data_IF_068333893914
#
_entry.id   IF_068333893914
#
_cell.length_a   1.000
_cell.length_b   1.000
_cell.length_c   1.000
_cell.angle_alpha   90.00
_cell.angle_beta   90.00
_cell.angle_gamma   90.00
#
_symmetry.space_group_name_H-M   'P 1'
#
loop_
_entity.id
_entity.type
_entity.pdbx_description
1 polymer ?
#
# COMPACT_ATOMS: atom_id res chain seq x y z
N UNK A 1 11.99 -9.89 -31.21
CA UNK A 1 13.15 -9.02 -31.31
C UNK A 1 13.97 -9.03 -32.04
N UNK A 2 14.92 -8.28 -32.61
CA UNK A 2 15.58 -8.03 -33.48
C UNK A 2 17.17 -8.92 -33.23
N UNK A 3 17.43 -9.10 -31.99
CA UNK A 3 18.65 -9.51 -31.09
C UNK A 3 18.53 -10.41 -29.71
N UNK A 4 17.38 -10.53 -29.76
CA UNK A 4 17.47 -11.06 -27.91
C UNK A 4 16.98 -12.78 -28.34
N UNK A 5 17.63 -13.37 -27.87
CA UNK A 5 17.13 -14.89 -27.33
C UNK A 5 15.87 -15.25 -26.64
N UNK A 6 15.47 -14.23 -25.89
CA UNK A 6 14.07 -14.10 -25.19
C UNK A 6 13.30 -13.47 -24.79
N UNK A 7 12.01 -13.27 -24.81
CA UNK A 7 10.86 -12.32 -24.77
C UNK A 7 10.16 -12.24 -23.41
N UNK A 8 10.58 -11.32 -22.77
CA UNK A 8 9.87 -11.00 -21.67
C UNK A 8 8.89 -9.77 -21.62
N UNK A 9 7.23 -10.50 -20.92
CA UNK A 9 6.45 -9.21 -21.27
C UNK A 9 6.10 -9.30 -19.47
N UNK A 10 5.61 -8.54 -19.20
CA UNK A 10 5.09 -7.91 -17.70
C UNK A 10 3.78 -7.09 -17.86
N UNK A 11 2.83 -7.46 -16.95
CA UNK A 11 1.69 -6.66 -16.58
C UNK A 11 1.64 -6.33 -15.53
N UNK A 12 1.30 -5.34 -15.34
CA UNK A 12 1.12 -4.53 -13.70
C UNK A 12 -0.26 -4.57 -13.74
N UNK A 13 -0.86 -5.07 -12.31
CA UNK A 13 -1.98 -4.57 -11.85
C UNK A 13 -2.81 -5.25 -12.58
N UNK A 14 -2.68 -6.93 -12.94
CA UNK A 14 -3.46 -7.84 -13.68
C UNK A 14 -4.88 -8.08 -13.28
N UNK A 15 -5.32 -7.71 -11.86
CA UNK A 15 -6.51 -8.04 -11.67
C UNK A 15 -7.46 -6.46 -12.66
N UNK A 16 -6.85 -5.79 -13.03
CA UNK A 16 -7.76 -4.79 -13.66
C UNK A 16 -8.13 -4.87 -15.24
N UNK A 17 -7.06 -6.14 -16.01
CA UNK A 17 -7.86 -6.62 -17.15
C UNK A 17 -9.34 -6.36 -17.19
N UNK A 18 -9.63 -6.11 -18.37
CA UNK A 18 -11.03 -6.46 -19.11
C UNK A 18 -11.20 -7.89 -19.41
N UNK A 19 -12.22 -8.26 -19.48
CA UNK A 19 -12.65 -9.43 -19.63
C UNK A 19 -12.38 -10.14 -21.01
N UNK A 20 -12.75 -8.73 -22.20
CA UNK A 20 -11.83 -8.74 -23.26
C UNK A 20 -10.00 -8.81 -23.44
N UNK A 21 -9.32 -8.05 -22.32
CA UNK A 21 -7.85 -8.82 -22.87
C UNK A 21 -7.57 -10.03 -21.87
N UNK A 22 -8.19 -10.41 -20.59
CA UNK A 22 -8.03 -11.49 -19.85
C UNK A 22 -8.12 -12.82 -21.01
N UNK A 23 -9.33 -12.87 -21.70
CA UNK A 23 -9.49 -13.90 -23.22
C UNK A 23 -8.90 -13.86 -23.67
N UNK A 24 -8.15 -12.24 -24.54
CA UNK A 24 -7.20 -12.47 -25.38
C UNK A 24 -5.93 -13.05 -24.75
N UNK A 25 -5.71 -12.93 -23.66
CA UNK A 25 -4.47 -13.28 -22.57
C UNK A 25 -4.52 -14.67 -23.22
N UNK A 26 -5.38 -15.69 -22.39
CA UNK A 26 -5.63 -16.83 -22.65
C UNK A 26 -4.79 -17.41 -23.60
N UNK A 27 -5.00 -17.20 -24.87
CA UNK A 27 -4.99 -17.80 -26.19
C UNK A 27 -2.92 -17.94 -26.28
N UNK A 28 -2.31 -16.69 -25.20
CA UNK A 28 -0.78 -16.93 -25.36
C UNK A 28 -0.61 -17.62 -24.46
N UNK A 29 -1.29 -17.66 -23.36
CA UNK A 29 -1.01 -18.75 -21.80
C UNK A 29 -1.06 -20.08 -22.76
N UNK A 30 -1.95 -20.54 -23.43
CA UNK A 30 -2.68 -21.89 -23.87
C UNK A 30 -1.12 -21.99 -24.87
N UNK A 31 -0.68 -21.09 -26.14
CA UNK A 31 0.19 -22.00 -27.02
C UNK A 31 1.24 -20.96 -27.03
N UNK A 32 2.12 -20.62 -25.89
CA UNK A 32 3.07 -19.22 -25.74
C UNK A 32 4.32 -19.61 -26.67
N UNK A 33 4.08 -18.32 -27.39
CA UNK A 33 6.02 -18.57 -28.13
C UNK A 33 6.81 -19.25 -27.70
N UNK A 34 7.80 -19.56 -28.28
CA UNK A 34 9.31 -20.51 -28.02
C UNK A 34 9.35 -19.22 -27.18
N UNK A 35 10.39 -19.11 -26.58
CA UNK A 35 11.56 -18.15 -25.21
C UNK A 35 10.61 -17.16 -24.79
N UNK A 36 9.00 -16.75 -24.68
CA UNK A 36 8.38 -15.80 -24.44
C UNK A 36 8.05 -16.70 -22.56
N UNK A 37 8.40 -15.26 -22.14
CA UNK A 37 8.62 -15.25 -20.32
C UNK A 37 7.30 -14.06 -20.15
N UNK A 38 6.00 -14.75 -19.40
CA UNK A 38 5.19 -13.59 -19.05
C UNK A 38 4.97 -13.44 -17.63
N UNK A 39 4.91 -12.64 -17.09
CA UNK A 39 5.38 -12.04 -15.99
C UNK A 39 3.34 -10.85 -15.76
N UNK A 40 2.63 -11.33 -14.56
CA UNK A 40 1.27 -10.77 -14.41
C UNK A 40 1.83 -10.29 -12.91
N UNK A 41 1.46 -9.39 -12.80
CA UNK A 41 1.83 -8.80 -11.11
C UNK A 41 0.40 -8.21 -10.62
N UNK A 42 0.43 -8.83 -9.52
CA UNK A 42 -1.06 -8.25 -8.95
C UNK A 42 -0.79 -8.40 -7.11
N UNK A 43 -1.67 -6.91 -6.82
CA UNK A 43 -1.71 -7.09 -5.64
C UNK A 43 -3.13 -7.95 -5.07
N UNK A 44 -4.08 -8.36 -5.97
CA UNK A 44 -5.64 -8.57 -5.80
C UNK A 44 -5.44 -10.20 -6.05
N UNK A 45 -5.11 -11.30 -6.01
CA UNK A 45 -4.82 -12.12 -6.75
C UNK A 45 -6.41 -13.19 -6.86
N UNK A 46 -7.38 -12.98 -6.00
CA UNK A 46 -8.81 -13.47 -5.84
C UNK A 46 -9.81 -12.26 -6.95
N UNK A 47 -9.16 -11.46 -7.76
CA UNK A 47 -9.72 -10.84 -8.70
C UNK A 47 -9.41 -11.32 -10.13
N UNK A 48 -8.08 -11.96 -10.12
CA UNK A 48 -7.52 -12.44 -11.33
C UNK A 48 -8.62 -13.56 -11.71
N UNK A 49 -8.85 -13.83 -13.03
CA UNK A 49 -10.02 -15.28 -13.80
C UNK A 49 -9.01 -16.84 -13.31
N UNK A 50 -10.28 -17.33 -12.86
CA UNK A 50 -9.59 -18.53 -12.45
C UNK A 50 -9.20 -19.28 -13.53
N UNK A 51 -9.47 -19.13 -15.05
CA UNK A 51 -8.91 -19.73 -16.23
C UNK A 51 -7.18 -19.49 -17.11
N UNK A 52 -6.85 -17.66 -16.32
CA UNK A 52 -5.64 -17.29 -15.77
C UNK A 52 -4.76 -18.07 -15.05
N UNK A 53 -5.71 -17.98 -14.11
CA UNK A 53 -5.20 -18.61 -12.45
C UNK A 53 -4.24 -19.88 -12.35
N UNK A 54 -5.55 -20.87 -13.47
CA UNK A 54 -4.64 -21.99 -13.70
C UNK A 54 -3.58 -22.17 -14.66
N UNK A 55 -3.21 -21.55 -15.36
CA UNK A 55 -2.69 -21.40 -16.20
C UNK A 55 -1.13 -20.85 -15.84
N UNK A 56 -0.93 -20.14 -14.94
CA UNK A 56 0.22 -19.48 -13.99
C UNK A 56 0.29 -19.99 -13.27
N UNK A 57 2.38 -20.01 -12.97
CA UNK A 57 2.47 -20.40 -12.04
C UNK A 57 2.77 -19.42 -10.56
N UNK A 58 1.87 -19.35 -9.47
CA UNK A 58 2.03 -18.30 -8.47
C UNK A 58 2.88 -18.48 -7.57
N UNK A 59 3.64 -17.32 -7.64
CA UNK A 59 4.79 -16.63 -6.73
C UNK A 59 4.16 -15.29 -5.65
N UNK A 60 4.06 -16.00 -4.69
CA UNK A 60 4.25 -14.84 -3.67
C UNK A 60 5.27 -14.03 -2.68
N UNK A 61 5.12 -12.60 -2.80
CA UNK A 61 6.18 -11.80 -2.46
C UNK A 61 5.69 -11.30 -1.25
N UNK A 62 6.06 -11.87 0.25
CA UNK A 62 5.88 -11.57 1.19
C UNK A 62 6.89 -9.94 1.81
N UNK A 63 6.45 -9.30 2.91
CA UNK A 63 7.42 -7.99 3.28
C UNK A 63 8.47 -8.75 3.89
N UNK A 64 9.68 -8.78 3.79
CA UNK A 64 10.64 -9.06 4.82
C UNK A 64 11.05 -8.16 5.73
N UNK A 65 11.87 -9.07 6.45
CA UNK A 65 12.42 -8.10 7.88
C UNK A 65 12.69 -6.96 7.99
N UNK A 66 13.01 -5.85 9.02
CA UNK A 66 13.20 -4.90 9.25
C UNK A 66 14.90 -5.05 8.77
N UNK A 67 15.57 -6.06 10.05
CA UNK A 67 16.53 -6.52 9.86
C UNK A 67 17.67 -6.83 8.53
N UNK A 68 16.76 -7.64 7.16
CA UNK A 68 17.10 -8.01 6.28
C UNK A 68 16.95 -6.78 5.26
N UNK A 69 15.97 -6.03 5.62
CA UNK A 69 15.98 -4.25 4.51
C UNK A 69 17.06 -3.96 4.80
N UNK A 70 17.37 -3.67 6.71
CA UNK A 70 18.69 -2.76 7.06
C UNK A 70 20.03 -3.51 6.30
N UNK A 71 19.75 -4.78 6.78
CA UNK A 71 20.98 -5.60 5.72
C UNK A 71 21.60 -5.06 4.49
N UNK A 72 20.55 -5.23 3.53
CA UNK A 72 20.75 -4.81 2.10
C UNK A 72 20.85 -4.07 1.93
N UNK A 73 20.31 -2.99 2.49
CA UNK A 73 20.55 -1.63 2.03
C UNK A 73 22.11 -0.90 2.40
N UNK A 74 22.50 -1.68 3.59
CA UNK A 74 24.04 -1.55 4.15
C UNK A 74 24.96 -2.20 3.15
N UNK A 75 24.27 -3.16 2.87
CA UNK A 75 25.55 -4.13 1.61
C UNK A 75 25.36 -3.35 0.04
N UNK A 76 24.02 -2.88 -0.70
CA UNK A 76 24.60 -2.89 -1.92
C UNK A 76 24.42 -0.97 -1.98
N UNK A 77 23.55 -0.31 -0.95
CA UNK A 77 23.94 0.82 -1.27
C UNK A 77 24.73 1.93 -0.67
N UNK A 78 25.66 1.28 0.28
CA UNK A 78 26.84 1.36 0.99
C UNK A 78 26.15 2.76 1.66
N UNK A 79 25.31 2.82 2.83
CA UNK A 79 24.68 3.68 4.01
C UNK A 79 24.75 3.50 5.07
N UNK A 80 24.83 4.54 5.95
CA UNK A 80 25.15 4.14 7.15
C UNK A 80 23.89 3.14 7.94
N UNK A 81 24.71 2.31 8.90
CA UNK A 81 23.86 1.74 9.58
C UNK A 81 22.58 2.13 9.98
N UNK A 82 22.91 3.38 10.56
CA UNK A 82 21.32 4.15 11.24
C UNK A 82 20.36 4.44 10.65
N UNK A 83 20.66 5.33 8.81
CA UNK A 83 20.13 5.42 8.21
C UNK A 83 19.30 4.44 7.67
N UNK A 84 19.68 3.14 7.24
CA UNK A 84 19.42 1.71 7.23
C UNK A 84 18.31 1.48 7.72
N UNK A 85 18.55 1.58 9.08
CA UNK A 85 17.64 1.17 10.20
C UNK A 85 16.32 1.98 9.99
N UNK A 86 16.51 3.28 9.48
CA UNK A 86 15.32 3.95 9.77
C UNK A 86 14.50 4.06 8.73
N UNK A 87 15.08 3.89 7.11
CA UNK A 87 14.36 3.49 5.87
C UNK A 87 13.80 2.09 6.01
N UNK A 88 14.35 0.81 6.66
CA UNK A 88 14.00 -0.02 6.95
C UNK A 88 12.75 -0.20 7.63
N UNK A 89 12.50 0.38 8.98
CA UNK A 89 11.33 0.71 9.41
C UNK A 89 10.32 1.29 8.52
N UNK A 90 10.40 2.53 8.27
CA UNK A 90 9.45 3.03 7.22
C UNK A 90 9.04 2.55 6.08
N UNK A 91 9.86 1.26 5.72
CA UNK A 91 9.63 0.67 4.21
C UNK A 91 8.32 -0.39 4.64
N UNK A 92 7.94 -0.89 5.53
CA UNK A 92 6.90 -2.14 6.15
C UNK A 92 7.80 -3.08 5.26
N UNK A 93 8.95 -3.75 5.70
CA UNK A 93 9.27 -4.46 4.82
C UNK A 93 9.97 -4.46 3.14
N UNK A 94 9.08 -3.78 2.47
CA UNK A 94 9.18 -3.02 0.85
C UNK A 94 11.06 -2.85 0.60
N UNK A 95 11.50 -3.46 0.44
CA UNK A 95 12.94 -2.91 -0.23
C UNK A 95 13.03 -2.30 -1.19
N UNK A 96 12.42 -2.46 -2.74
CA UNK A 96 12.54 -1.58 -3.22
C UNK A 96 12.20 -0.15 -2.99
N UNK A 97 11.06 0.46 -2.01
CA UNK A 97 10.60 1.16 -1.41
C UNK A 97 11.65 2.33 -1.06
N UNK A 98 12.19 1.14 0.13
CA UNK A 98 13.51 1.78 1.22
C UNK A 98 14.43 2.13 0.04
N UNK A 99 15.03 1.31 -1.30
CA UNK A 99 16.34 1.76 -2.41
C UNK A 99 15.88 2.90 -2.72
N UNK A 100 14.02 2.98 -3.45
CA UNK A 100 13.69 4.27 -4.05
C UNK A 100 14.09 5.63 -2.78
N UNK A 101 13.61 5.82 -1.65
CA UNK A 101 13.20 6.94 -0.94
C UNK A 101 14.91 6.95 -0.65
N UNK A 102 16.04 6.33 -0.50
CA UNK A 102 17.10 6.92 -0.14
C UNK A 102 17.66 7.44 -1.60
N UNK A 103 17.61 7.02 -2.71
CA UNK A 103 17.62 7.79 -3.82
C UNK A 103 17.42 8.79 -4.23
N UNK A 104 15.61 8.85 -3.66
CA UNK A 104 14.90 10.12 -3.95
C UNK A 104 14.24 10.83 -2.71
N UNK A 105 14.53 11.45 -2.13
CA UNK A 105 14.32 12.57 -1.09
C UNK A 105 12.77 12.53 -1.18
N UNK A 106 12.47 13.09 -2.61
CA UNK A 106 10.64 13.71 -3.01
C UNK A 106 10.10 12.67 -1.95
N UNK A 107 10.28 11.25 -2.23
CA UNK A 107 9.33 10.14 -2.22
C UNK A 107 8.89 9.96 -0.15
N UNK A 108 10.24 10.39 0.43
CA UNK A 108 9.89 11.13 1.91
C UNK A 108 9.44 11.89 2.18
N UNK A 109 9.35 13.26 1.81
CA UNK A 109 8.46 14.51 1.56
C UNK A 109 6.98 13.88 0.97
N UNK A 110 6.89 13.22 0.47
CA UNK A 110 5.55 12.90 0.00
C UNK A 110 5.08 12.13 1.06
N UNK A 111 5.47 11.16 1.51
CA UNK A 111 5.50 9.91 2.89
C UNK A 111 4.93 11.29 3.70
N UNK A 112 5.37 11.97 3.95
CA UNK A 112 5.41 12.66 5.56
C UNK A 112 4.80 13.54 5.22
N UNK A 113 3.94 14.45 4.25
CA UNK A 113 2.96 15.23 3.78
C UNK A 113 1.50 14.18 3.89
N UNK A 114 1.77 13.19 3.40
CA UNK A 114 0.13 11.82 3.09
C UNK A 114 -0.01 11.72 4.78
N UNK A 115 1.04 12.10 5.45
CA UNK A 115 0.63 11.68 7.38
C UNK A 115 0.41 12.70 7.76
N UNK A 116 1.03 13.68 7.74
CA UNK A 116 0.56 15.35 8.09
C UNK A 116 -1.47 15.60 7.89
N UNK A 117 -1.96 14.88 6.46
CA UNK A 117 -2.70 15.09 6.04
C UNK A 117 -3.65 14.23 6.52
N UNK A 118 -3.27 12.89 6.99
CA UNK A 118 -4.25 11.73 7.64
C UNK A 118 -3.88 12.46 9.60
N UNK A 119 -3.49 13.01 9.82
CA UNK A 119 -2.71 13.49 11.31
C UNK A 119 -3.72 14.63 11.18
N UNK A 120 -4.16 15.51 10.56
CA UNK A 120 -5.06 16.62 10.40
C UNK A 120 -6.44 16.40 10.15
N UNK A 121 -6.41 15.32 9.37
CA UNK A 121 -7.69 14.73 8.96
C UNK A 121 -8.67 14.33 10.20
N UNK A 122 -7.85 13.28 11.08
CA UNK A 122 -8.52 12.69 12.36
C UNK A 122 -8.58 13.75 12.85
N UNK A 123 -7.74 14.41 13.76
CA UNK A 123 -8.22 15.44 14.52
C UNK A 123 -9.84 16.56 14.06
N UNK A 124 -9.85 16.43 12.54
CA UNK A 124 -10.74 17.69 12.52
C UNK A 124 -11.88 17.31 12.64
N UNK A 125 -13.12 17.86 12.13
CA UNK A 125 -14.42 17.84 12.16
C UNK A 125 -15.02 17.00 10.90
N UNK A 126 -16.26 16.65 10.99
CA UNK A 126 -17.13 15.53 9.41
C UNK A 126 -17.04 16.29 8.40
N UNK A 127 -17.05 17.71 8.24
CA UNK A 127 -16.98 18.73 6.82
C UNK A 127 -15.41 18.35 6.63
N UNK A 128 -14.57 18.45 7.05
CA UNK A 128 -13.10 18.44 6.19
C UNK A 128 -12.78 17.09 5.96
N UNK A 129 -13.51 16.24 6.78
CA UNK A 129 -13.00 14.76 6.55
C UNK A 129 -13.66 14.45 5.16
N UNK A 130 -14.99 14.81 5.30
CA UNK A 130 -15.50 14.90 4.02
C UNK A 130 -14.90 15.63 2.68
N UNK A 131 -14.38 16.55 2.96
CA UNK A 131 -13.70 17.30 1.57
C UNK A 131 -12.82 16.33 1.36
N UNK A 132 -11.85 16.29 2.51
CA UNK A 132 -10.62 15.03 2.07
C UNK A 132 -11.32 13.99 1.62
N UNK A 133 -11.98 13.16 1.29
CA UNK A 133 -12.50 11.88 0.91
C UNK A 133 -13.14 12.15 0.05
N UNK A 134 -13.45 13.27 -0.31
CA UNK A 134 -13.65 13.80 -1.85
C UNK A 134 -12.73 14.72 -2.83
N UNK A 135 -11.77 14.53 -2.37
CA UNK A 135 -10.40 14.88 -2.84
C UNK A 135 -9.74 13.61 -2.84
N UNK A 136 -9.72 13.05 -2.64
CA UNK A 136 -9.26 11.46 -2.73
C UNK A 136 -9.99 10.58 -3.82
N UNK A 137 -11.22 10.80 -3.91
CA UNK A 137 -11.63 10.16 -4.48
C UNK A 137 -12.07 11.16 -5.95
N UNK A 138 -11.66 12.07 -6.25
CA UNK A 138 -11.00 13.03 -7.25
C UNK A 138 -9.91 12.32 -8.16
N UNK A 139 -9.35 11.74 -7.67
CA UNK A 139 -8.10 11.22 -8.46
C UNK A 139 -8.49 10.53 -9.58
N UNK A 140 -7.32 10.76 -10.96
CA UNK A 140 -7.64 10.33 -12.19
C UNK A 140 -7.38 8.90 -11.53
N UNK A 141 -7.92 7.65 -12.72
CA UNK A 141 -7.71 6.35 -12.59
C UNK A 141 -6.09 5.94 -12.11
N UNK A 142 -5.54 6.65 -13.13
CA UNK A 142 -4.15 6.71 -13.33
C UNK A 142 -3.17 6.91 -11.84
N UNK A 143 -4.49 7.53 -11.21
CA UNK A 143 -3.71 7.86 -9.85
C UNK A 143 -4.29 6.95 -8.81
N UNK A 144 -5.05 5.44 -8.79
CA UNK A 144 -5.72 4.97 -8.15
C UNK A 144 -4.35 4.26 -7.39
N UNK A 145 -3.27 3.74 -7.64
CA UNK A 145 -1.91 3.17 -7.02
C UNK A 145 -2.04 4.02 -6.15
N UNK A 146 -1.85 5.82 -5.99
CA UNK A 146 -1.12 6.66 -5.46
C UNK A 146 -2.74 7.11 -3.92
N UNK A 147 -3.55 6.43 -4.52
CA UNK A 147 -5.10 6.10 -3.58
C UNK A 147 -4.70 4.89 -2.56
N UNK A 148 -4.10 4.37 -2.95
CA UNK A 148 -4.29 2.84 -2.15
C UNK A 148 -2.77 2.96 -1.48
N UNK A 149 -1.46 3.45 -2.14
CA UNK A 149 -0.30 3.43 -0.91
C UNK A 149 -0.57 4.93 0.36
N UNK A 150 -1.47 5.48 -0.35
CA UNK A 150 -2.13 6.27 0.99
C UNK A 150 -2.80 5.50 2.14
N UNK A 151 -3.83 4.58 1.58
CA UNK A 151 -4.62 4.21 2.60
C UNK A 151 -3.67 2.61 3.17
N UNK A 152 -2.29 2.40 2.92
CA UNK A 152 -1.47 1.26 3.18
C UNK A 152 -0.75 2.46 4.16
N UNK A 153 -0.37 3.15 3.95
CA UNK A 153 0.48 4.51 5.09
C UNK A 153 -0.46 4.55 5.98
N UNK A 154 -1.41 4.86 5.90
CA UNK A 154 -2.28 4.92 7.21
C UNK A 154 -2.82 3.50 7.95
N UNK A 155 -3.06 2.91 7.06
CA UNK A 155 -2.89 1.10 8.28
C UNK A 155 -1.61 1.10 8.90
N UNK A 156 -0.39 1.51 8.64
CA UNK A 156 1.25 1.21 9.03
C UNK A 156 0.40 2.11 9.62
N UNK A 157 0.47 3.69 10.17
CA UNK A 157 0.51 4.67 10.92
C UNK A 157 -0.14 4.36 11.88
N UNK A 158 -1.50 3.58 11.77
CA UNK A 158 -2.56 3.07 13.19
C UNK A 158 -2.21 2.15 13.86
N UNK A 159 -1.79 0.83 12.96
CA UNK A 159 -0.69 -0.52 13.36
C UNK A 159 0.13 0.05 14.47
N UNK A 160 1.47 0.87 13.93
CA UNK A 160 2.81 1.72 15.07
C UNK A 160 1.90 2.01 16.33
N UNK A 161 0.69 3.04 16.13
CA UNK A 161 -0.10 3.70 17.07
C UNK A 161 -0.53 2.13 18.32
N UNK A 162 -1.13 1.18 17.69
CA UNK A 162 -1.53 -0.07 18.09
C UNK A 162 -0.32 -0.50 18.74
N UNK A 163 0.88 -1.12 18.19
CA UNK A 163 1.90 -1.62 18.67
C UNK A 163 2.97 -0.75 19.67
N UNK A 164 2.42 0.70 19.57
CA UNK A 164 3.41 1.77 20.56
C UNK A 164 2.09 1.44 21.98
N UNK A 165 1.34 1.31 21.95
CA UNK A 165 0.05 1.53 22.96
C UNK A 165 0.70 -0.15 23.70
N UNK A 166 0.54 -0.90 22.89
CA UNK A 166 0.81 -2.48 22.81
C UNK A 166 1.96 -2.62 24.24
N UNK A 167 3.47 -1.61 23.82
CA UNK A 167 4.75 -2.15 24.14
C UNK A 167 5.07 -1.17 25.55
N UNK A 168 4.31 0.33 24.87
CA UNK A 168 4.69 0.87 26.58
C UNK A 168 4.05 0.79 27.50
N UNK A 169 4.78 1.36 28.82
CA UNK A 169 4.15 0.95 30.01
C UNK A 169 3.73 2.88 30.15
N UNK A 170 2.76 2.89 30.64
CA UNK A 170 1.81 3.88 30.55
C UNK A 170 1.85 5.55 31.20
N UNK A 171 3.40 6.25 30.92
CA UNK A 171 3.53 7.55 30.77
C UNK A 171 3.94 8.78 30.22
N UNK A 172 3.78 7.88 28.87
CA UNK A 172 4.49 8.87 27.78
C UNK A 172 3.24 9.53 27.07
N UNK A 173 3.33 10.81 26.73
CA UNK A 173 2.26 11.76 26.06
C UNK A 173 2.22 11.00 24.65
N UNK A 174 1.28 10.51 24.42
CA UNK A 174 0.97 9.77 22.62
C UNK A 174 -0.47 9.80 22.35
N UNK A 175 -0.70 9.94 21.51
CA UNK A 175 -2.55 9.93 20.29
C UNK A 175 -2.52 8.78 20.62
N UNK A 176 -1.89 7.48 21.13
CA UNK A 176 -2.18 6.06 21.18
C UNK A 176 -2.91 6.22 22.93
N UNK A 177 -2.85 6.82 23.27
CA UNK A 177 -3.08 6.38 24.90
C UNK A 177 -4.46 7.21 25.03
N UNK A 178 -5.16 7.84 23.97
CA UNK A 178 -6.65 8.33 24.26
C UNK A 178 -7.49 7.13 23.67
N UNK A 179 -7.08 6.27 23.01
CA UNK A 179 -7.27 5.76 22.16
C UNK A 179 -7.41 4.11 23.02
N UNK A 180 -9.02 3.54 22.73
CA UNK A 180 -8.76 2.13 23.19
C UNK A 180 -7.95 1.12 22.11
N UNK A 181 -7.47 0.50 22.37
CA UNK A 181 -6.85 -1.10 21.50
C UNK A 181 -7.96 -1.34 20.27
N UNK A 182 -9.41 -1.48 21.03
CA UNK A 182 -10.39 -2.07 20.07
C UNK A 182 -10.62 -0.85 19.12
N UNK A 183 -10.78 0.38 19.34
CA UNK A 183 -10.67 1.84 18.23
C UNK A 183 -9.55 1.62 17.59
N UNK A 184 -8.35 1.21 17.97
CA UNK A 184 -6.90 1.10 17.15
C UNK A 184 -7.57 -0.29 16.10
N UNK A 185 -7.96 -1.26 16.11
CA UNK A 185 -7.49 -2.29 15.45
C UNK A 185 -8.95 -2.19 14.46
N UNK A 186 -10.07 -1.32 14.88
CA UNK A 186 -11.39 -0.87 14.01
C UNK A 186 -10.95 -0.44 12.94
N UNK A 187 -10.21 0.93 13.54
CA UNK A 187 -9.70 1.44 12.16
C UNK A 187 -8.78 1.10 11.07
N UNK A 188 -7.75 -0.20 11.13
CA UNK A 188 -7.15 -0.52 10.73
C UNK A 188 -7.86 -1.77 9.81
N UNK A 189 -9.33 -2.26 10.80
CA UNK A 189 -9.99 -3.17 9.24
C UNK A 189 -10.86 -2.56 8.69
N UNK A 190 -11.32 -1.20 8.91
CA UNK A 190 -11.88 -0.28 8.38
C UNK A 190 -11.00 0.33 6.78
N UNK A 191 -9.83 0.35 6.71
CA UNK A 191 -9.06 0.79 6.02
C UNK A 191 -8.94 -0.36 5.31
N UNK A 192 -8.62 -1.30 5.80
CA UNK A 192 -8.31 -3.20 4.73
C UNK A 192 -9.73 -3.15 4.12
N UNK A 193 -10.69 -3.12 4.82
CA UNK A 193 -12.19 -3.27 4.26
C UNK A 193 -12.62 -2.32 3.16
N UNK A 194 -11.83 -0.58 3.21
CA UNK A 194 -12.02 0.02 2.22
C UNK A 194 -11.10 0.13 0.88
N UNK A 195 -9.85 -0.47 1.14
CA UNK A 195 -9.24 -0.85 0.08
C UNK A 195 -9.56 -2.21 -0.94
N UNK A 196 -10.70 -3.15 0.43
CA UNK A 196 -10.94 -4.38 -0.80
C UNK A 196 -12.47 -4.04 -1.50
N UNK A 197 -13.07 -2.95 -1.06
CA UNK A 197 -14.33 -2.37 -1.63
C UNK A 197 -13.65 -1.69 -3.04
N UNK A 198 -12.94 -0.73 -3.02
CA UNK A 198 -12.35 -0.08 -3.97
C UNK A 198 -11.84 -0.74 -5.12
N UNK A 199 -11.11 -2.31 -4.75
CA UNK A 199 -11.08 -3.33 -5.50
C UNK A 199 -12.10 -3.52 -6.38
N UNK A 200 -12.98 -3.71 -5.70
CA UNK A 200 -14.34 -4.61 -6.39
C UNK A 200 -14.89 -3.57 -7.44
N UNK A 201 -14.07 -2.03 -7.63
CA UNK A 201 -15.29 -0.89 -8.07
C UNK A 201 -16.18 -0.41 -7.81
N UNK A 202 -16.40 -0.58 -6.45
CA UNK A 202 -17.59 0.59 -5.84
C UNK A 202 -17.02 2.03 -5.42
N UNK A 203 -17.98 2.64 -5.97
CA UNK A 203 -17.62 3.96 -5.81
C UNK A 203 -17.02 4.73 -4.84
N UNK A 204 -15.87 5.22 -5.25
CA UNK A 204 -14.68 5.30 -4.27
C UNK A 204 -15.43 6.61 -2.79
N UNK A 205 -15.85 7.60 -3.65
CA UNK A 205 -16.15 8.33 -2.54
C UNK A 205 -17.02 7.70 -1.47
N UNK A 206 -18.31 7.10 -2.16
CA UNK A 206 -18.97 6.66 -1.14
C UNK A 206 -17.91 5.50 -0.25
N UNK A 207 -17.23 4.86 -0.48
CA UNK A 207 -16.26 3.93 0.60
C UNK A 207 -15.28 4.72 1.06
N UNK A 208 -14.52 5.79 0.95
CA UNK A 208 -13.43 6.63 1.51
C UNK A 208 -14.71 7.74 2.75
N UNK A 209 -15.86 7.99 2.11
CA UNK A 209 -16.43 9.12 3.28
C UNK A 209 -17.04 7.83 4.55
N UNK A 210 -17.39 6.85 4.15
CA UNK A 210 -17.74 5.45 4.78
C UNK A 210 -16.34 5.58 5.99
N UNK A 211 -15.22 5.40 5.41
CA UNK A 211 -14.30 5.08 6.15
C UNK A 211 -13.95 6.47 6.96
N UNK A 212 -13.96 7.55 6.42
CA UNK A 212 -14.18 8.92 7.57
C UNK A 212 -15.42 9.01 8.59
N UNK A 213 -16.02 8.61 8.36
CA UNK A 213 -17.27 8.27 9.40
C UNK A 213 -16.80 7.20 10.41
N UNK A 214 -16.16 5.98 9.99
CA UNK A 214 -15.36 5.05 11.28
C UNK A 214 -14.19 5.51 11.92
N UNK A 215 -12.94 5.95 11.18
CA UNK A 215 -12.02 6.68 11.63
C UNK A 215 -12.54 7.36 12.88
N UNK A 216 -11.83 6.70 14.22
CA UNK A 216 -11.94 7.57 15.69
C UNK A 216 -11.31 8.80 15.51
N UNK A 217 -11.91 10.18 15.84
CA UNK A 217 -11.12 11.26 16.42
C UNK A 217 -9.61 11.37 17.49
N UNK A 218 -8.58 11.64 16.92
CA UNK A 218 -7.52 12.12 17.43
C UNK A 218 -7.23 13.00 17.56
N UNK A 219 -7.67 13.34 19.63
CA UNK A 219 -6.65 15.03 19.64
C UNK A 219 -5.69 15.15 19.95
N UNK A 220 -4.50 16.29 19.56
CA UNK A 220 -3.49 16.03 19.95
C UNK A 220 -2.38 15.40 19.01
N UNK A 221 -2.73 15.27 17.29
CA UNK A 221 -1.76 14.05 16.26
C UNK A 221 -0.99 16.09 15.40
N UNK A 222 -0.73 16.48 16.46
CA UNK A 222 -0.41 17.84 15.61
C UNK A 222 1.19 17.35 16.23
N UNK A 223 2.44 17.60 15.11
CA UNK A 223 3.97 17.53 15.63
C UNK A 223 4.27 18.71 15.47
#
# INVERSE_FOLDING_TARGET
PFEGKSRVIIIEGAEHLSDEAANALLKLLEEPPPHLLLLLLTSSPDLILSTIHSRCQRIALHPISIEQVAEALTTKCEISEEEAQELAKLSNGCIGWATEAWQDSSIMETRDRRLERLTDTVAAGLEERFAYAAELAGLLPQQRTAMRETLDLWAAWWRDLLVEKATSEQDSPSPSNELTKGALLAAIREILHTQELLDMNINPRLALEALMLSLPRVEGATT
#
